data_IF_791613301449
#
_entry.id   IF_791613301449
#
_cell.length_a   1.000
_cell.length_b   1.000
_cell.length_c   1.000
_cell.angle_alpha   90.00
_cell.angle_beta   90.00
_cell.angle_gamma   90.00
#
_symmetry.space_group_name_H-M   'P 1'
#
loop_
_entity.id
_entity.type
_entity.pdbx_description
1 polymer ?
#
# COMPACT_ATOMS: atom_id res chain seq x y z
N UNK A 1 14.66 3.86 -8.69
CA UNK A 1 14.41 4.63 -9.84
C UNK A 1 12.74 5.72 -9.82
N UNK A 2 13.38 6.92 -9.45
CA UNK A 2 11.88 7.86 -9.96
C UNK A 2 10.84 7.27 -11.01
N UNK A 3 10.05 6.69 -10.28
CA UNK A 3 8.93 6.47 -11.85
C UNK A 3 7.76 7.18 -11.39
N UNK A 4 7.46 8.39 -12.43
CA UNK A 4 6.15 9.02 -12.28
C UNK A 4 5.11 8.57 -11.98
N UNK A 5 4.73 7.64 -13.18
CA UNK A 5 3.42 7.17 -13.00
C UNK A 5 3.04 5.99 -11.64
N UNK A 6 4.00 5.66 -11.28
CA UNK A 6 3.89 5.16 -9.68
C UNK A 6 3.63 6.14 -8.47
N UNK A 7 4.26 6.99 -8.37
CA UNK A 7 3.72 8.51 -7.91
C UNK A 7 2.22 8.95 -8.07
N UNK A 8 1.60 9.00 -9.46
CA UNK A 8 0.70 9.09 -9.43
C UNK A 8 -0.37 8.19 -8.96
N UNK A 9 -0.02 6.84 -9.27
CA UNK A 9 -1.04 6.08 -8.55
C UNK A 9 -1.11 5.87 -7.13
N UNK A 10 0.15 6.31 -6.40
CA UNK A 10 0.00 6.38 -5.01
C UNK A 10 -0.39 7.66 -4.59
N UNK A 11 -0.38 8.79 -5.48
CA UNK A 11 -1.05 9.94 -5.33
C UNK A 11 -2.65 10.19 -4.96
N UNK A 12 -2.95 9.33 -6.21
CA UNK A 12 -4.56 8.89 -6.08
C UNK A 12 -4.94 7.93 -5.09
N UNK A 13 -4.01 7.14 -4.60
CA UNK A 13 -4.50 6.17 -3.30
C UNK A 13 -4.07 7.30 -1.72
N UNK A 14 -3.38 7.84 -2.09
CA UNK A 14 -3.65 9.16 -0.78
C UNK A 14 -4.68 10.00 -0.73
N UNK A 15 -5.14 10.18 -1.74
CA UNK A 15 -6.21 11.58 -1.74
C UNK A 15 -7.68 11.15 -2.40
N UNK A 16 -7.99 10.16 -2.71
CA UNK A 16 -9.23 9.98 -3.21
C UNK A 16 -9.86 8.74 -2.72
N UNK A 17 -10.62 9.18 -1.90
CA UNK A 17 -11.67 8.26 -0.73
C UNK A 17 -12.67 7.41 -1.61
N UNK A 18 -12.88 7.77 -3.20
CA UNK A 18 -14.03 6.91 -3.49
C UNK A 18 -13.33 6.34 -5.21
N UNK A 19 -12.18 5.40 -5.11
CA UNK A 19 -11.78 4.93 -6.02
C UNK A 19 -12.23 4.41 -7.14
N UNK A 20 -12.19 4.16 -8.60
CA UNK A 20 -13.32 3.49 -9.36
C UNK A 20 -12.30 2.31 -9.72
N UNK A 21 -13.16 1.01 -9.87
CA UNK A 21 -12.82 0.38 -10.03
C UNK A 21 -11.42 -0.14 -11.18
N UNK A 22 -11.61 0.72 -12.67
CA UNK A 22 -10.78 1.41 -12.96
C UNK A 22 -9.06 1.86 -12.58
N UNK A 23 -9.48 2.86 -11.59
CA UNK A 23 -8.37 3.43 -10.77
C UNK A 23 -7.11 2.04 -10.03
N UNK A 24 -8.31 1.12 -9.39
CA UNK A 24 -7.99 -0.10 -8.48
C UNK A 24 -7.62 -1.03 -9.71
N UNK A 25 -7.57 -1.37 -10.91
CA UNK A 25 -6.47 -1.86 -11.82
C UNK A 25 -5.39 -1.56 -12.18
N UNK A 26 -5.51 0.25 -11.97
CA UNK A 26 -3.73 0.77 -12.48
C UNK A 26 -3.08 0.28 -11.27
N UNK A 27 -3.73 0.08 -10.26
CA UNK A 27 -2.82 -0.07 -8.86
C UNK A 27 -2.70 -1.76 -8.88
N UNK A 28 -3.23 -2.47 -9.76
CA UNK A 28 -3.21 -3.59 -9.60
C UNK A 28 -1.55 -4.53 -10.44
N UNK A 29 -1.99 -3.42 -11.60
CA UNK A 29 -0.69 -3.69 -13.13
C UNK A 29 0.48 -3.16 -12.14
N UNK A 30 0.37 -2.01 -11.06
CA UNK A 30 1.84 -1.26 -10.54
C UNK A 30 2.28 -2.26 -9.68
N UNK A 31 1.22 -3.30 -9.10
CA UNK A 31 1.90 -3.94 -8.34
C UNK A 31 1.69 -5.31 -8.31
N UNK A 32 1.52 -6.23 -9.82
CA UNK A 32 2.22 -7.43 -10.52
C UNK A 32 3.70 -6.77 -11.29
N UNK A 33 3.41 -5.65 -11.62
CA UNK A 33 5.13 -5.08 -11.87
C UNK A 33 6.22 -5.16 -10.72
N UNK A 34 5.56 -4.68 -9.63
CA UNK A 34 6.34 -3.96 -8.30
C UNK A 34 7.05 -6.14 -7.78
N UNK A 35 5.89 -6.54 -7.50
CA UNK A 35 5.83 -7.73 -6.87
C UNK A 35 5.09 -9.01 -7.74
N UNK A 36 6.41 -9.39 -8.67
CA UNK A 36 6.13 -10.40 -9.67
C UNK A 36 5.52 -11.91 -9.10
N UNK A 37 6.26 -11.94 -7.72
CA UNK A 37 5.79 -13.45 -7.39
C UNK A 37 4.92 -13.57 -6.44
N UNK A 38 4.15 -12.19 -6.33
CA UNK A 38 2.77 -12.28 -5.33
C UNK A 38 1.25 -12.29 -6.39
N UNK A 39 0.99 -12.94 -5.59
CA UNK A 39 -0.33 -13.41 -5.62
C UNK A 39 -1.70 -11.89 -5.61
N UNK A 40 -2.13 -11.53 -7.17
CA UNK A 40 -2.63 -10.99 -6.48
C UNK A 40 -4.23 -10.92 -6.92
N UNK A 41 -5.50 -10.12 -6.12
CA UNK A 41 -6.62 -10.09 -6.60
C UNK A 41 -7.24 -9.66 -7.39
N UNK A 42 -8.45 -9.41 -7.84
CA UNK A 42 -9.27 -8.66 -8.35
C UNK A 42 -9.25 -7.32 -8.24
N UNK A 43 -9.46 -6.33 -8.63
CA UNK A 43 -9.28 -4.61 -9.09
C UNK A 43 -10.57 -4.87 -7.93
N UNK A 44 -12.01 -5.61 -7.91
CA UNK A 44 -12.87 -5.27 -7.05
C UNK A 44 -12.61 -5.76 -6.17
N UNK A 45 -11.72 -6.63 -5.43
CA UNK A 45 -11.30 -7.13 -3.83
C UNK A 45 -10.15 -6.53 -3.67
N UNK A 46 -9.24 -5.94 -4.23
CA UNK A 46 -7.89 -4.67 -3.95
C UNK A 46 -8.70 -3.74 -3.17
N UNK A 47 -10.13 -3.26 -3.35
CA UNK A 47 -10.68 -2.06 -2.42
C UNK A 47 -10.39 -2.60 -0.77
N UNK A 48 -10.51 -3.65 -0.78
CA UNK A 48 -10.60 -4.41 0.85
C UNK A 48 -9.76 -4.36 1.03
N UNK A 49 -9.38 -4.10 2.86
CA UNK A 49 -8.70 -4.02 3.56
C UNK A 49 -7.71 -5.45 3.87
N UNK A 50 -8.89 -6.84 3.94
CA UNK A 50 -8.10 -8.22 4.39
C UNK A 50 -7.66 -8.60 3.05
N UNK A 51 -7.70 -8.09 1.51
CA UNK A 51 -6.82 -7.89 0.44
C UNK A 51 -5.79 -7.53 0.48
N UNK A 52 -5.73 -6.22 1.11
CA UNK A 52 -4.39 -5.46 0.60
C UNK A 52 -3.68 -6.46 1.95
N UNK A 53 -4.02 -6.40 3.03
CA UNK A 53 -3.44 -7.06 3.60
C UNK A 53 -2.72 -8.79 3.49
N UNK A 54 -3.43 -9.74 2.87
CA UNK A 54 -3.15 -10.43 2.12
C UNK A 54 -1.85 -10.17 1.35
N UNK A 55 -1.82 -9.15 0.66
CA UNK A 55 -0.75 -9.38 -0.75
C UNK A 55 0.64 -8.56 0.32
N UNK A 56 0.26 -8.20 1.30
CA UNK A 56 1.30 -7.71 2.20
C UNK A 56 2.03 -8.95 2.86
N UNK A 57 1.53 -9.66 3.39
CA UNK A 57 2.09 -10.57 4.03
C UNK A 57 2.50 -11.79 2.95
N UNK A 58 2.24 -11.84 1.81
CA UNK A 58 2.47 -12.61 0.74
C UNK A 58 4.05 -11.99 -0.19
N UNK A 59 3.73 -10.31 -0.37
CA UNK A 59 4.90 -10.11 -0.58
C UNK A 59 6.21 -9.88 0.43
N UNK A 60 5.98 -9.47 1.87
CA UNK A 60 6.81 -9.50 2.69
C UNK A 60 6.36 -10.31 4.19
N UNK A 61 6.71 -11.63 4.33
CA UNK A 61 6.41 -12.19 5.16
C UNK A 61 6.95 -11.95 6.60
N UNK A 62 6.42 -11.92 7.45
CA UNK A 62 7.18 -11.73 8.95
C UNK A 62 7.04 -10.26 9.39
N UNK A 63 6.96 -9.06 8.00
CA UNK A 63 7.26 -7.83 8.35
C UNK A 63 5.82 -7.50 9.22
N UNK A 64 6.08 -6.36 10.07
CA UNK A 64 5.41 -5.07 10.85
C UNK A 64 4.65 -4.44 10.43
N UNK A 65 2.96 -4.19 10.52
CA UNK A 65 2.17 -3.68 9.64
C UNK A 65 1.87 -3.02 11.40
N UNK A 66 1.96 -1.36 10.63
CA UNK A 66 1.65 -0.33 12.06
C UNK A 66 0.44 0.36 10.94
N UNK A 67 -0.78 0.39 11.59
CA UNK A 67 -1.88 1.10 11.12
C UNK A 67 -2.37 1.96 12.55
N UNK A 68 -2.23 3.54 11.90
CA UNK A 68 -2.91 4.88 12.89
C UNK A 68 -3.99 5.10 12.18
N UNK A 69 -4.96 5.78 12.91
CA UNK A 69 -6.34 6.30 12.47
C UNK A 69 -7.30 6.39 13.34
N UNK A 70 -8.09 7.38 13.12
CA UNK A 70 -9.17 7.52 14.20
C UNK A 70 -10.51 7.89 13.34
N UNK A 71 -12.09 6.80 13.67
CA UNK A 71 -12.91 6.33 13.17
C UNK A 71 -13.54 7.69 12.69
N UNK A 72 -13.50 8.46 13.35
CA UNK A 72 -14.41 10.28 13.81
C UNK A 72 -13.82 11.28 12.63
N UNK A 73 -12.79 11.47 12.23
CA UNK A 73 -12.11 12.03 11.32
C UNK A 73 -12.74 11.75 10.09
N UNK A 74 -13.35 12.86 9.56
CA UNK A 74 -14.35 13.26 8.16
C UNK A 74 -13.39 13.04 7.26
N UNK A 75 -12.11 13.02 6.96
CA UNK A 75 -10.99 12.83 6.32
C UNK A 75 -10.41 11.56 6.68
N UNK A 76 -10.67 11.20 7.26
CA UNK A 76 -10.02 9.45 7.93
C UNK A 76 -8.29 9.21 7.28
N UNK A 77 -7.54 9.71 8.37
CA UNK A 77 -6.27 10.02 8.18
C UNK A 77 -5.56 8.57 8.59
N UNK A 78 -6.04 7.58 7.62
CA UNK A 78 -5.33 6.36 8.07
C UNK A 78 -3.90 6.78 7.47
N UNK A 79 -2.76 6.29 8.53
CA UNK A 79 -1.46 5.89 8.13
C UNK A 79 -1.12 4.29 8.57
N UNK A 80 -0.49 3.92 7.13
CA UNK A 80 0.34 2.74 7.55
C UNK A 80 1.42 2.67 7.31
N UNK A 81 2.13 1.67 8.56
CA UNK A 81 3.75 1.87 7.85
C UNK A 81 4.33 0.37 7.78
N UNK A 82 4.96 -0.28 6.62
CA UNK A 82 5.34 -1.83 6.73
C UNK A 82 6.69 -1.49 6.64
N UNK A 83 7.33 -2.35 8.00
CA UNK A 83 8.49 -2.69 8.42
C UNK A 83 9.11 -3.78 8.93
N UNK A 84 10.59 -4.21 8.40
CA UNK A 84 10.95 -5.86 8.22
C UNK A 84 10.98 -5.88 9.99
N UNK A 85 11.70 -4.98 10.90
CA UNK A 85 11.52 -4.95 12.45
C UNK A 85 10.85 -4.13 13.57
N UNK A 86 10.33 -4.03 14.83
CA UNK A 86 9.35 -3.31 15.30
C UNK A 86 10.51 -2.64 16.04
N UNK A 87 11.97 -2.68 16.04
CA UNK A 87 12.85 -1.49 16.69
C UNK A 87 13.26 -0.78 15.90
N UNK A 88 13.00 0.34 16.52
CA UNK A 88 13.06 2.03 15.08
C UNK A 88 14.26 2.30 14.82
N UNK A 89 15.27 1.87 14.65
CA UNK A 89 16.73 1.83 13.94
C UNK A 89 17.61 1.26 13.02
N UNK A 90 17.10 0.09 13.00
CA UNK A 90 17.21 -1.07 11.87
C UNK A 90 16.94 -1.71 10.34
N UNK A 91 15.84 -0.69 10.16
CA UNK A 91 14.93 -1.29 9.08
C UNK A 91 15.93 -0.73 7.46
N UNK A 92 16.12 -1.49 6.71
CA UNK A 92 17.03 -1.07 5.60
C UNK A 92 15.95 -0.33 4.45
N UNK A 93 14.50 -0.52 4.31
CA UNK A 93 13.51 0.12 3.64
C UNK A 93 12.43 -0.44 4.67
N UNK A 94 11.21 1.50 4.68
CA UNK A 94 10.50 1.68 5.16
C UNK A 94 9.23 1.71 4.21
N UNK A 95 7.73 0.96 4.15
CA UNK A 95 6.65 1.40 3.21
C UNK A 95 5.84 2.81 4.23
N UNK A 96 5.73 3.48 3.46
CA UNK A 96 4.53 4.70 4.71
C UNK A 96 3.63 4.65 3.46
N UNK A 97 2.29 4.66 3.77
CA UNK A 97 1.27 4.75 3.13
C UNK A 97 0.08 5.85 3.97
N UNK A 98 -0.56 6.68 3.24
CA UNK A 98 -1.75 7.32 4.17
C UNK A 98 -2.92 7.71 2.93
N UNK A 99 -3.97 7.52 3.44
CA UNK A 99 -5.01 7.66 3.05
C UNK A 99 -6.72 7.55 3.60
N UNK A 100 -7.78 8.55 3.17
CA UNK A 100 -8.62 8.46 3.53
C UNK A 100 -9.10 6.97 3.82
N UNK A 101 -9.05 5.92 3.19
CA UNK A 101 -9.44 4.64 3.30
C UNK A 101 -8.25 3.66 3.58
N UNK A 102 -8.60 2.45 4.62
CA UNK A 102 -7.54 1.80 5.32
C UNK A 102 -7.17 1.02 4.32
N UNK A 103 -7.77 -0.06 3.21
CA UNK A 103 -7.28 -0.71 2.20
C UNK A 103 -6.12 0.04 1.50
N UNK A 104 -6.41 1.73 0.94
CA UNK A 104 -5.41 2.67 -0.11
C UNK A 104 -4.25 3.08 1.08
N UNK A 105 -4.46 2.96 2.39
CA UNK A 105 -3.07 3.71 3.22
C UNK A 105 -2.30 1.94 3.48
N UNK A 106 -2.69 1.00 3.20
CA UNK A 106 -1.93 -0.41 2.96
C UNK A 106 -1.38 -0.14 2.02
N UNK A 107 -2.24 -0.45 0.95
CA UNK A 107 -1.84 -0.54 -0.88
C UNK A 107 -0.78 0.96 -0.82
N UNK A 108 -0.84 2.54 -0.69
CA UNK A 108 0.27 2.98 -0.98
C UNK A 108 1.31 2.74 -0.21
N UNK A 109 1.63 2.14 0.93
CA UNK A 109 2.97 1.81 1.85
C UNK A 109 3.42 0.55 1.26
N UNK A 110 2.66 -0.52 0.99
CA UNK A 110 3.34 -1.56 -0.05
C UNK A 110 3.99 -1.08 -1.40
N UNK A 111 3.39 0.17 -2.03
CA UNK A 111 3.87 0.60 -3.32
C UNK A 111 5.37 1.31 -3.10
N UNK A 112 5.15 1.68 -1.98
CA UNK A 112 6.30 2.66 -2.00
C UNK A 112 7.64 1.83 -1.63
N UNK A 113 7.35 0.69 -0.58
CA UNK A 113 8.29 -0.29 0.13
C UNK A 113 8.92 -1.08 -1.04
N UNK A 114 8.02 -1.63 -2.29
CA UNK A 114 8.51 -2.50 -3.12
C UNK A 114 9.13 -1.85 -4.05
N UNK A 115 8.68 -0.28 -4.62
CA UNK A 115 9.94 0.75 -5.41
C UNK A 115 10.97 0.82 -4.56
N UNK A 116 11.16 0.79 -2.98
CA UNK A 116 12.42 1.12 -2.25
C UNK A 116 13.00 -0.19 -2.74
N UNK A 117 12.67 -1.71 -2.54
CA UNK A 117 13.03 -2.95 -2.53
C UNK A 117 13.82 -3.32 -3.63
N UNK A 118 13.25 -2.60 -5.20
CA UNK A 118 13.60 -2.70 -6.45
C UNK A 118 14.40 -1.97 -6.99
N UNK A 119 15.03 -0.77 -6.17
CA UNK A 119 16.04 0.11 -7.03
C UNK A 119 17.06 -0.18 -6.52
#
# INVERSE_FOLDING_TARGET
MKDPELDILIKELETTRDMSIASFDGVLHALAYLLAQTTLPSAENLSKTDAAMLIADEAYPNWSIHIRGRTNDRDGHWHCTLRENDSRDSDAAIGIGRSPVLAQAVLAALMRLAMAQKA
#
